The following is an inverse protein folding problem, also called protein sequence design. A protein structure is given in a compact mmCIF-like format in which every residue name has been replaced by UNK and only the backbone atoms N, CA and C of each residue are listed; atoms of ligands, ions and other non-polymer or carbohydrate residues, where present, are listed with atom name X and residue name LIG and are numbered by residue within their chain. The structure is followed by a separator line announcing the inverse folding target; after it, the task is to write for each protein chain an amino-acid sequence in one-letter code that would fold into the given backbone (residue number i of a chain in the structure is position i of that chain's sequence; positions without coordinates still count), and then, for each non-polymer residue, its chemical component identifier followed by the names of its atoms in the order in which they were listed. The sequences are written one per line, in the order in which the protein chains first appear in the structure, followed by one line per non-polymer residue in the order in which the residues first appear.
data_IF_771240225094
#
_entry.id   IF_771240225094
#
_cell.length_a   1.000
_cell.length_b   1.000
_cell.length_c   1.000
_cell.angle_alpha   90.00
_cell.angle_beta   90.00
_cell.angle_gamma   90.00
#
_symmetry.space_group_name_H-M   'P 1'
#
loop_
_entity.id
_entity.type
_entity.pdbx_description
1 polymer ?
#
# COMPACT_ATOMS: atom_id res chain seq x y z
N UNK A 1 -5.58 -11.60 -14.24
CA UNK A 1 -5.90 -12.74 -13.37
C UNK A 1 -6.34 -12.19 -11.92
N UNK A 2 -7.60 -12.61 -11.25
CA UNK A 2 -7.67 -11.77 -9.81
C UNK A 2 -7.27 -12.93 -8.77
N UNK A 3 -6.62 -12.12 -7.52
CA UNK A 3 -6.75 -13.23 -6.69
C UNK A 3 -7.29 -13.47 -6.09
N UNK A 4 -7.49 -14.94 -5.60
CA UNK A 4 -8.25 -15.98 -5.03
C UNK A 4 -8.91 -15.43 -3.89
N UNK A 5 -10.52 -15.49 -3.37
CA UNK A 5 -10.93 -14.83 -2.40
C UNK A 5 -10.21 -14.70 -0.88
N UNK A 6 -9.68 -16.07 -0.54
CA UNK A 6 -8.33 -16.72 -0.20
C UNK A 6 -7.78 -15.23 0.63
N UNK A 7 -6.88 -15.52 -0.45
CA UNK A 7 -5.43 -14.48 -0.13
C UNK A 7 -5.69 -13.04 -0.55
N UNK A 8 -7.15 -12.93 -1.27
CA UNK A 8 -7.70 -11.31 -1.06
C UNK A 8 -7.81 -10.95 0.25
N UNK A 9 -8.64 -12.13 1.29
CA UNK A 9 -9.37 -11.70 2.77
C UNK A 9 -7.88 -11.98 3.62
N UNK A 10 -6.80 -12.57 3.33
CA UNK A 10 -5.40 -12.54 3.88
C UNK A 10 -4.92 -11.32 4.38
N UNK A 11 -4.67 -10.79 2.83
CA UNK A 11 -4.03 -9.12 2.21
C UNK A 11 -5.07 -8.34 3.24
N UNK A 12 -5.93 -8.28 2.86
CA UNK A 12 -7.26 -7.24 3.72
C UNK A 12 -6.89 -7.37 5.01
N UNK A 13 -7.13 -8.10 5.53
CA UNK A 13 -6.49 -8.05 6.79
C UNK A 13 -5.26 -7.72 7.55
N UNK A 14 -4.42 -8.37 7.04
CA UNK A 14 -3.20 -8.22 7.14
C UNK A 14 -2.88 -6.74 7.18
N UNK A 15 -3.35 -5.97 5.44
CA UNK A 15 -3.03 -4.50 5.43
C UNK A 15 -3.40 -3.66 6.31
N UNK A 16 -4.86 -4.39 6.64
CA UNK A 16 -5.77 -3.81 7.88
C UNK A 16 -4.93 -3.51 9.16
N UNK A 17 -4.81 -4.41 9.67
CA UNK A 17 -4.18 -4.55 10.70
C UNK A 17 -2.58 -3.56 10.72
N UNK A 18 -1.75 -3.71 9.79
CA UNK A 18 -0.97 -2.68 9.61
C UNK A 18 -1.30 -1.50 9.52
N UNK A 19 -2.42 -0.89 8.82
CA UNK A 19 -2.46 0.34 9.04
C UNK A 19 -3.35 1.05 10.44
N UNK A 20 -3.65 0.30 11.08
CA UNK A 20 -4.13 0.40 12.26
C UNK A 20 -3.26 0.19 13.03
N UNK A 21 -2.12 -0.27 12.96
CA UNK A 21 -0.96 -0.34 14.40
C UNK A 21 0.12 0.89 13.67
N UNK A 22 0.44 0.88 12.68
CA UNK A 22 1.22 2.05 12.14
C UNK A 22 1.27 3.48 12.35
N UNK A 23 -0.98 3.75 12.28
CA UNK A 23 -0.72 4.89 12.62
C UNK A 23 -1.62 4.97 13.96
N UNK A 24 -0.64 5.35 15.04
CA UNK A 24 -1.41 5.41 16.51
C UNK A 24 -2.74 6.43 16.53
N UNK A 25 -3.25 6.43 16.83
CA UNK A 25 -4.67 7.48 17.31
C UNK A 25 -4.61 8.82 17.48
N UNK A 26 -3.27 9.14 18.26
CA UNK A 26 -2.95 10.54 18.22
C UNK A 26 -2.89 11.29 16.79
N UNK A 27 -2.40 10.60 15.78
CA UNK A 27 -1.84 11.27 14.85
C UNK A 27 -2.67 10.39 13.35
N UNK A 28 -3.65 10.10 13.54
CA UNK A 28 -4.93 9.65 13.21
C UNK A 28 -5.54 10.32 12.29
N UNK A 29 -6.11 11.57 12.98
CA UNK A 29 -6.40 12.92 12.62
C UNK A 29 -5.19 13.55 11.52
N UNK A 30 -4.21 13.85 11.43
CA UNK A 30 -3.15 13.75 10.74
C UNK A 30 -2.95 13.26 9.47
N UNK A 31 -2.80 12.18 9.56
CA UNK A 31 -2.25 11.20 8.54
C UNK A 31 -3.01 9.78 8.52
N UNK A 32 -3.44 8.74 7.36
CA UNK A 32 -4.52 7.93 7.34
C UNK A 32 -3.23 6.68 6.46
N UNK A 33 -3.37 5.33 6.75
CA UNK A 33 -2.89 4.93 5.32
C UNK A 33 -4.24 4.01 5.31
N UNK A 34 -4.23 3.71 3.38
CA UNK A 34 -5.17 2.86 3.31
C UNK A 34 -4.56 2.57 2.14
N UNK A 35 -5.52 1.11 1.71
CA UNK A 35 -4.85 0.26 0.57
C UNK A 35 -6.33 0.28 -0.21
N UNK A 36 -5.63 -0.14 -1.21
CA UNK A 36 -7.05 -0.58 -2.43
C UNK A 36 -6.62 -1.92 -2.90
N UNK A 37 -7.26 -2.87 -3.50
CA UNK A 37 -7.49 -4.53 -3.99
C UNK A 37 -7.65 -4.24 -5.67
N UNK A 38 -6.95 -4.66 -6.51
CA UNK A 38 -7.91 -4.61 -7.47
C UNK A 38 -7.06 -5.87 -8.75
N UNK A 39 -7.44 -6.99 -7.98
CA UNK A 39 -7.14 -8.14 -8.68
C UNK A 39 -5.81 -8.49 -8.54
N UNK A 40 -4.75 -8.84 -8.79
CA UNK A 40 -3.41 -9.06 -8.46
C UNK A 40 -2.79 -8.09 -7.75
N UNK A 41 -2.82 -6.90 -7.97
CA UNK A 41 -2.05 -5.52 -7.56
C UNK A 41 -2.72 -5.17 -6.43
N UNK A 42 -2.52 -4.89 -5.23
CA UNK A 42 -2.70 -4.12 -3.78
C UNK A 42 -1.60 -2.61 -4.15
N UNK A 43 -2.41 -1.60 -3.69
CA UNK A 43 -1.72 -0.43 -3.67
C UNK A 43 -1.91 -0.12 -2.28
N UNK A 44 -0.97 0.30 -1.39
CA UNK A 44 -0.73 1.41 -0.24
C UNK A 44 -0.51 2.37 -0.43
N UNK A 45 -1.32 3.34 0.07
CA UNK A 45 -1.24 5.05 -0.13
C UNK A 45 -1.63 5.16 1.41
N UNK A 46 -1.12 6.58 1.43
CA UNK A 46 -1.15 7.38 2.72
C UNK A 46 -2.06 8.62 2.37
N UNK A 47 -3.12 8.87 2.60
CA UNK A 47 -3.94 10.09 2.59
C UNK A 47 -3.77 10.62 3.45
N UNK A 48 -3.58 12.62 3.21
CA UNK A 48 -3.96 13.17 4.85
C UNK A 48 -5.15 13.77 4.43
N UNK A 49 -6.26 13.78 5.47
CA UNK A 49 -7.51 14.40 6.07
C UNK A 49 -6.95 15.70 5.97
N UNK A 50 -7.71 16.28 5.22
CA UNK A 50 -8.18 17.74 4.62
C UNK A 50 -8.23 18.20 5.97
N UNK A 51 -7.55 19.07 6.94
CA UNK A 51 -8.16 20.06 7.87
C UNK A 51 -8.81 20.73 7.38
N UNK A 52 -9.74 21.40 7.72
CA UNK A 52 -11.03 21.87 7.21
C UNK A 52 -11.37 23.27 6.88
N UNK A 53 -10.10 23.54 6.49
CA UNK A 53 -9.78 25.19 6.57
C UNK A 53 -9.28 25.52 5.15
N UNK A 54 -8.58 24.69 4.26
CA UNK A 54 -8.42 25.34 2.66
C UNK A 54 -9.19 24.78 1.48
N UNK A 55 -10.09 25.59 0.88
CA UNK A 55 -10.55 25.65 -0.35
C UNK A 55 -11.05 24.47 -0.94
N UNK A 56 -12.41 24.45 -0.78
CA UNK A 56 -13.96 23.92 -1.38
C UNK A 56 -13.11 22.91 -2.94
N UNK A 57 -12.04 23.04 -3.67
CA UNK A 57 -11.55 23.20 -4.88
C UNK A 57 -11.35 20.92 -5.04
N UNK A 58 -11.29 21.07 -4.46
CA UNK A 58 -10.56 19.39 -4.13
C UNK A 58 -11.52 18.78 -2.89
N UNK A 59 -12.66 17.77 -3.29
CA UNK A 59 -13.84 17.34 -2.06
C UNK A 59 -13.17 16.12 -1.48
N UNK A 60 -11.31 15.40 -2.12
CA UNK A 60 -11.22 14.22 -1.96
C UNK A 60 -9.78 14.73 -1.37
N UNK A 61 -9.38 13.77 -0.07
CA UNK A 61 -7.71 14.17 -0.19
C UNK A 61 -6.93 13.74 -0.98
N UNK A 62 -5.70 13.79 -1.14
CA UNK A 62 -4.72 13.45 -1.75
C UNK A 62 -4.29 12.53 -1.38
N UNK A 63 -4.27 11.18 -2.53
CA UNK A 63 -4.16 9.88 -2.57
C UNK A 63 -2.48 10.07 -2.78
N UNK A 64 -1.50 9.80 -1.75
CA UNK A 64 -0.33 9.43 -2.00
C UNK A 64 0.14 7.99 -2.77
N UNK A 65 0.75 7.80 -3.43
CA UNK A 65 0.84 6.36 -3.43
C UNK A 65 2.02 5.67 -2.61
N UNK A 66 1.95 4.85 -1.68
CA UNK A 66 3.58 4.71 -1.00
C UNK A 66 3.82 3.50 -1.34
N UNK A 67 3.35 2.20 -1.41
CA UNK A 67 4.08 0.61 -2.55
C UNK A 67 2.99 0.12 -2.99
N UNK A 68 3.37 -0.73 -3.86
CA UNK A 68 2.18 -1.90 -4.36
C UNK A 68 2.60 -2.47 -4.23
N UNK A 69 2.39 -3.94 -3.87
CA UNK A 69 2.31 -5.05 -3.85
C UNK A 69 1.97 -5.95 -5.08
N UNK A 70 2.31 -6.40 -6.25
CA UNK A 70 1.71 -7.47 -7.08
C UNK A 70 2.12 -8.43 -6.99
N UNK A 71 0.85 -9.73 -7.32
CA UNK A 71 0.90 -10.95 -7.01
C UNK A 71 1.09 -11.45 -8.04
N UNK A 72 2.41 -12.47 -8.59
CA UNK A 72 2.53 -13.12 -10.21
C UNK A 72 2.32 -14.35 -9.78
N UNK A 73 0.85 -14.71 -10.74
CA UNK A 73 0.36 -15.66 -10.73
C UNK A 73 0.60 -17.10 -10.74
N UNK A 74 1.86 -16.56 -11.55
CA UNK A 74 2.68 -17.99 -12.51
C UNK A 74 3.32 -18.32 -11.20
N UNK A 75 4.57 -17.35 -10.80
CA UNK A 75 5.34 -18.28 -9.63
C UNK A 75 4.60 -18.13 -8.46
N UNK A 76 3.15 -17.62 -7.60
CA UNK A 76 3.01 -17.50 -6.43
C UNK A 76 3.63 -16.38 -5.51
N UNK A 77 4.36 -15.55 -6.19
CA UNK A 77 5.09 -14.44 -5.72
C UNK A 77 5.00 -13.37 -5.57
N UNK A 78 4.39 -12.85 -4.82
CA UNK A 78 4.80 -11.42 -4.50
C UNK A 78 5.68 -10.65 -4.89
N UNK A 79 5.81 -9.18 -5.41
CA UNK A 79 6.80 -8.03 -5.53
C UNK A 79 6.37 -6.77 -5.15
N UNK A 80 6.96 -6.38 -4.59
CA UNK A 80 7.26 -5.09 -3.47
C UNK A 80 7.50 -3.85 -5.03
N UNK A 81 6.52 -2.93 -5.14
CA UNK A 81 6.99 -1.93 -6.15
C UNK A 81 6.86 -0.43 -5.37
N UNK A 82 8.11 0.54 -5.14
CA UNK A 82 7.71 1.96 -4.81
C UNK A 82 7.28 2.83 -5.85
N UNK A 83 6.22 4.13 -5.77
CA UNK A 83 6.91 5.14 -6.64
C UNK A 83 7.51 5.48 -7.15
N UNK A 84 8.20 5.58 -8.29
CA UNK A 84 9.28 6.41 -9.19
C UNK A 84 8.78 7.00 -10.10
N UNK A 85 9.27 8.74 -9.99
CA UNK A 85 8.51 9.44 -11.20
C UNK A 85 9.68 9.65 -12.07
N UNK A 86 10.48 8.17 -12.16
CA UNK A 86 11.85 7.98 -13.37
C UNK A 86 11.38 6.73 -14.30
N UNK A 87 10.12 6.06 -13.68
CA UNK A 87 9.57 4.90 -14.45
C UNK A 87 7.70 5.42 -15.39
N UNK A 88 7.83 5.11 -16.81
CA UNK A 88 6.64 5.44 -17.80
C UNK A 88 5.59 5.02 -16.72
N UNK A 89 5.48 3.59 -16.28
CA UNK A 89 4.20 2.96 -15.17
C UNK A 89 4.50 3.96 -13.84
N UNK A 90 5.45 4.55 -13.32
CA UNK A 90 5.35 5.42 -12.15
C UNK A 90 5.62 4.42 -10.94
N UNK A 91 6.30 3.09 -11.28
CA UNK A 91 6.95 2.10 -10.30
C UNK A 91 7.91 1.49 -10.71
N UNK A 92 8.85 1.35 -9.48
CA UNK A 92 9.86 0.41 -9.67
C UNK A 92 9.70 -0.72 -8.90
N UNK A 93 10.65 -1.83 -8.68
CA UNK A 93 10.64 -2.84 -7.48
C UNK A 93 11.48 -2.19 -6.37
N UNK A 94 10.86 -2.63 -5.30
CA UNK A 94 11.62 -1.85 -4.47
C UNK A 94 12.86 -2.32 -3.90
N UNK A 95 14.25 -1.61 -3.67
CA UNK A 95 15.67 -2.01 -4.07
C UNK A 95 15.66 -2.76 -2.66
N UNK A 96 16.04 -3.98 -2.42
CA UNK A 96 16.22 -5.09 -1.33
C UNK A 96 14.97 -5.72 -0.92
N UNK A 97 14.12 -5.27 -1.52
CA UNK A 97 12.79 -6.71 -1.40
C UNK A 97 12.30 -8.09 -2.46
N UNK A 98 13.13 -9.07 -1.82
CA UNK A 98 12.39 -10.38 -2.67
C UNK A 98 11.55 -10.72 -3.23
N UNK A 99 11.01 -11.42 -4.48
CA UNK A 99 9.90 -11.75 -4.21
C UNK A 99 9.75 -12.88 -3.09
N UNK A 100 8.44 -12.99 -2.70
CA UNK A 100 8.31 -13.70 -1.47
C UNK A 100 6.78 -13.99 -1.81
N UNK A 101 6.29 -15.37 -1.23
CA UNK A 101 4.90 -15.97 -0.78
C UNK A 101 4.44 -15.21 0.65
N UNK A 102 5.53 -15.08 1.47
CA UNK A 102 4.96 -13.94 2.41
C UNK A 102 4.62 -12.87 2.77
N UNK A 103 3.29 -11.88 2.31
CA UNK A 103 3.24 -10.99 2.19
C UNK A 103 3.90 -9.72 3.33
N UNK A 104 3.57 -10.45 4.80
CA UNK A 104 4.16 -9.36 5.55
C UNK A 104 5.13 -9.38 5.61
N UNK A 105 6.11 -10.25 5.24
CA UNK A 105 7.95 -9.80 4.96
C UNK A 105 8.17 -8.48 4.26
N UNK A 106 7.25 -8.18 3.50
CA UNK A 106 6.70 -6.53 3.06
C UNK A 106 6.65 -5.69 3.53
N UNK A 107 5.49 -5.97 4.47
CA UNK A 107 5.33 -4.55 5.40
C UNK A 107 6.91 -4.28 6.58
N UNK A 108 7.54 -5.74 6.98
CA UNK A 108 8.52 -5.78 7.78
C UNK A 108 9.81 -4.34 6.77
N UNK A 109 9.46 -4.71 5.48
CA UNK A 109 10.46 -4.14 4.48
C UNK A 109 10.51 -2.74 4.58
N UNK A 110 9.06 -2.33 4.68
CA UNK A 110 8.49 -1.08 4.27
C UNK A 110 8.73 -0.48 6.22
N UNK A 111 8.74 -0.19 6.99
CA UNK A 111 9.14 -0.38 8.25
C UNK A 111 10.25 0.06 8.26
N UNK A 112 11.28 -0.98 7.77
CA UNK A 112 12.41 -0.41 7.84
C UNK A 112 13.38 0.76 7.56
N UNK A 113 12.52 1.64 6.58
CA UNK A 113 12.82 2.54 5.52
C UNK A 113 11.78 3.70 5.72
N UNK A 114 10.95 3.67 6.78
CA UNK A 114 9.93 4.78 7.36
C UNK A 114 10.63 5.62 8.68
#
# INVERSE_FOLDING_TARGET
MALSEQTQKLVEEKLGDYCNNKIPANIRDQVRLGFTVMGNTVTLFEEKPIQNNLDQRSKLPPKLPLAQFRLNVVDHLWRLYCPSQRRQDGWILYPGAKPTEDFEAFLGVLDKHT
#
